data_IF_998090267531
#
_entry.id   IF_998090267531
#
_cell.length_a   1.000
_cell.length_b   1.000
_cell.length_c   1.000
_cell.angle_alpha   90.00
_cell.angle_beta   90.00
_cell.angle_gamma   90.00
#
_symmetry.space_group_name_H-M   'P 1'
#
loop_
_entity.id
_entity.type
_entity.pdbx_description
1 polymer ?
#
# COMPACT_ATOMS: atom_id res chain seq x y z
N UNK A 1 45.94 -25.76 -53.05
CA UNK A 1 45.72 -24.81 -52.28
C UNK A 1 44.98 -23.71 -52.55
N UNK A 2 43.46 -24.44 -51.75
CA UNK A 2 42.28 -23.30 -52.94
C UNK A 2 41.67 -22.58 -51.55
N UNK A 3 42.17 -21.18 -51.74
CA UNK A 3 41.54 -20.16 -51.26
C UNK A 3 39.85 -20.24 -51.10
N UNK A 4 39.52 -20.65 -49.80
CA UNK A 4 37.82 -20.35 -49.76
C UNK A 4 37.62 -18.64 -49.13
N UNK A 5 37.06 -18.20 -50.48
CA UNK A 5 36.50 -16.52 -50.59
C UNK A 5 34.97 -16.81 -49.60
N UNK A 6 34.21 -16.72 -48.75
CA UNK A 6 33.22 -16.96 -48.41
C UNK A 6 32.31 -15.45 -48.98
N UNK A 7 31.17 -15.23 -49.26
CA UNK A 7 30.35 -14.50 -50.00
C UNK A 7 30.01 -13.28 -49.14
N UNK A 8 30.40 -12.01 -48.82
CA UNK A 8 30.14 -11.07 -48.40
C UNK A 8 28.66 -11.19 -47.99
N UNK A 9 27.24 -11.76 -48.60
CA UNK A 9 26.13 -12.02 -48.36
C UNK A 9 26.02 -12.60 -47.37
N UNK A 10 26.60 -13.32 -46.80
CA UNK A 10 26.45 -14.43 -45.63
C UNK A 10 26.63 -13.67 -44.04
N UNK A 11 27.11 -12.89 -44.28
CA UNK A 11 27.48 -11.87 -42.96
C UNK A 11 25.81 -10.74 -42.61
N UNK A 12 25.27 -10.84 -43.98
CA UNK A 12 24.28 -9.62 -43.36
C UNK A 12 23.20 -10.52 -43.30
N UNK A 13 22.57 -11.56 -43.92
CA UNK A 13 21.58 -12.48 -42.84
C UNK A 13 21.63 -12.62 -41.57
N UNK A 14 22.55 -13.17 -40.86
CA UNK A 14 22.48 -12.91 -39.54
C UNK A 14 22.48 -11.59 -39.11
N UNK A 15 22.91 -10.48 -38.77
CA UNK A 15 22.66 -9.08 -38.40
C UNK A 15 21.30 -9.23 -38.87
N UNK A 16 20.33 -9.38 -39.60
CA UNK A 16 19.05 -8.83 -39.60
C UNK A 16 18.04 -9.75 -38.91
N UNK A 17 18.35 -10.85 -38.64
CA UNK A 17 17.62 -11.60 -37.61
C UNK A 17 18.29 -11.15 -36.56
N UNK A 18 19.16 -11.18 -35.84
CA UNK A 18 19.44 -10.69 -34.59
C UNK A 18 18.75 -9.42 -34.06
N UNK A 19 18.32 -8.18 -35.37
CA UNK A 19 18.05 -6.76 -34.52
C UNK A 19 15.92 -6.75 -34.98
N UNK A 20 15.96 -8.04 -35.15
CA UNK A 20 14.54 -8.51 -35.48
C UNK A 20 13.72 -9.24 -34.33
N UNK A 21 14.58 -9.81 -33.88
CA UNK A 21 14.11 -10.25 -32.05
C UNK A 21 14.28 -9.48 -31.23
N UNK A 22 14.33 -8.43 -30.81
CA UNK A 22 14.65 -6.81 -29.80
C UNK A 22 13.44 -6.17 -30.13
N UNK A 23 12.54 -6.37 -31.25
CA UNK A 23 11.55 -5.48 -31.59
C UNK A 23 10.20 -5.88 -30.89
N UNK A 24 10.33 -7.22 -30.46
CA UNK A 24 9.36 -8.07 -29.27
C UNK A 24 9.23 -7.27 -28.20
N UNK A 25 9.86 -6.46 -27.81
CA UNK A 25 9.99 -6.36 -26.31
C UNK A 25 9.52 -4.83 -26.03
N UNK A 26 9.16 -3.74 -26.91
CA UNK A 26 8.84 -2.36 -26.67
C UNK A 26 7.25 -2.07 -27.46
N UNK A 27 6.62 -3.26 -27.20
CA UNK A 27 4.93 -3.09 -27.41
C UNK A 27 4.25 -2.31 -25.99
N UNK A 28 5.15 -1.43 -25.48
CA UNK A 28 3.98 -0.41 -24.67
C UNK A 28 2.60 0.08 -25.41
N UNK A 29 1.66 0.02 -24.76
CA UNK A 29 0.34 0.28 -25.30
C UNK A 29 0.40 1.51 -25.65
N UNK A 30 -0.07 1.69 -27.05
CA UNK A 30 -0.56 3.10 -27.45
C UNK A 30 -1.33 3.98 -26.70
N UNK A 31 -1.27 4.30 -25.44
CA UNK A 31 -2.21 5.32 -25.20
C UNK A 31 -2.38 6.40 -25.33
N UNK A 32 -2.88 6.87 -26.71
CA UNK A 32 -3.16 8.24 -26.94
C UNK A 32 -2.63 9.64 -26.44
N UNK A 33 -1.25 10.06 -26.72
CA UNK A 33 -0.90 11.32 -26.10
C UNK A 33 -2.09 12.65 -26.72
N UNK A 34 -3.58 12.56 -25.66
CA UNK A 34 -4.01 13.67 -25.99
C UNK A 34 -3.59 14.86 -24.53
N UNK A 35 -3.12 15.78 -25.59
CA UNK A 35 -2.28 16.88 -24.62
C UNK A 35 -3.47 17.49 -23.87
N UNK A 36 -3.48 17.64 -22.93
CA UNK A 36 -4.39 18.28 -21.92
C UNK A 36 -4.33 19.67 -22.17
N UNK A 37 -5.47 20.55 -22.03
CA UNK A 37 -4.80 22.00 -22.05
C UNK A 37 -4.19 22.26 -20.97
N UNK A 38 -3.37 23.15 -20.99
CA UNK A 38 -2.34 23.68 -19.69
C UNK A 38 -2.91 24.59 -18.74
N UNK A 39 -3.87 23.96 -17.89
CA UNK A 39 -4.26 24.72 -16.35
C UNK A 39 -3.25 25.60 -15.90
N UNK A 40 -3.41 26.95 -16.30
CA UNK A 40 -2.47 27.56 -15.64
C UNK A 40 -1.78 27.54 -14.16
N UNK A 41 -1.96 26.62 -13.48
CA UNK A 41 -1.16 27.01 -12.53
C UNK A 41 -0.30 25.63 -12.27
N UNK A 42 0.67 25.93 -13.56
CA UNK A 42 1.47 24.31 -13.80
C UNK A 42 3.07 24.75 -13.67
N UNK A 43 2.90 26.07 -12.54
CA UNK A 43 4.74 25.68 -12.07
C UNK A 43 5.43 25.33 -11.03
N UNK A 44 5.12 24.08 -10.48
CA UNK A 44 5.63 23.29 -9.27
C UNK A 44 5.33 21.73 -9.18
N UNK A 45 6.14 20.75 -9.06
CA UNK A 45 7.28 21.14 -8.30
C UNK A 45 7.96 19.69 -8.89
N UNK A 46 9.48 19.76 -9.62
CA UNK A 46 10.63 19.32 -10.06
C UNK A 46 10.06 18.49 -11.50
N UNK A 47 11.15 18.37 -12.06
CA UNK A 47 10.87 17.71 -13.23
C UNK A 47 9.62 17.74 -14.74
N UNK A 48 9.35 19.26 -14.76
CA UNK A 48 8.30 19.53 -15.01
C UNK A 48 7.04 18.38 -15.14
N UNK A 49 6.92 18.49 -13.83
CA UNK A 49 5.60 17.39 -13.59
C UNK A 49 5.76 16.03 -13.14
N UNK A 50 7.21 15.41 -13.74
CA UNK A 50 7.64 14.29 -13.25
C UNK A 50 7.81 13.78 -12.34
N UNK A 51 7.30 12.91 -11.51
CA UNK A 51 7.93 12.33 -10.45
C UNK A 51 9.83 12.58 -10.11
N UNK A 52 10.23 12.75 -8.81
CA UNK A 52 11.80 12.40 -8.79
C UNK A 52 12.47 11.02 -8.67
N UNK A 53 13.90 10.90 -9.40
CA UNK A 53 14.29 10.12 -10.01
C UNK A 53 13.99 8.97 -8.94
N UNK A 54 13.90 8.85 -7.91
CA UNK A 54 13.84 8.06 -5.99
C UNK A 54 12.50 7.52 -6.19
N UNK A 55 11.43 8.42 -6.98
CA UNK A 55 10.08 8.22 -7.06
C UNK A 55 10.00 6.77 -8.49
N UNK A 56 10.80 6.69 -8.79
CA UNK A 56 10.61 5.54 -9.97
C UNK A 56 10.62 4.00 -9.21
N UNK A 57 9.90 3.10 -9.51
CA UNK A 57 9.21 1.54 -9.52
C UNK A 57 10.25 0.62 -9.25
N UNK A 58 11.42 1.05 -10.71
CA UNK A 58 12.42 0.24 -10.12
C UNK A 58 13.66 0.21 -9.37
N UNK A 59 13.43 1.66 -8.72
CA UNK A 59 14.67 2.49 -7.82
C UNK A 59 14.40 2.05 -5.91
N UNK A 60 13.11 2.27 -6.18
CA UNK A 60 11.58 1.89 -4.74
C UNK A 60 11.51 0.43 -4.80
N UNK A 61 11.56 -0.59 -5.67
CA UNK A 61 11.38 -1.93 -5.81
C UNK A 61 13.46 -2.70 -5.26
N UNK A 62 14.29 -2.27 -5.31
CA UNK A 62 15.31 -2.46 -4.80
C UNK A 62 15.67 -2.03 -3.29
N UNK A 63 15.01 -0.81 -2.84
CA UNK A 63 14.74 -0.50 -1.55
C UNK A 63 16.37 0.09 -1.35
N UNK A 64 16.48 0.95 -2.70
CA UNK A 64 18.08 1.63 -2.40
C UNK A 64 17.81 3.04 -1.87
N UNK A 65 16.68 3.53 -1.80
CA UNK A 65 16.78 4.60 -1.21
C UNK A 65 15.62 5.34 -0.47
N UNK A 66 15.63 5.80 0.96
CA UNK A 66 14.85 5.85 1.83
C UNK A 66 14.61 5.01 2.95
N UNK A 67 13.90 5.07 3.96
CA UNK A 67 13.87 4.23 5.25
C UNK A 67 12.81 3.31 5.00
N UNK A 68 13.54 2.06 5.34
CA UNK A 68 12.77 0.98 5.21
C UNK A 68 11.33 0.42 5.22
N UNK A 69 11.14 1.55 6.31
CA UNK A 69 9.50 1.72 6.53
C UNK A 69 8.54 2.00 5.88
N UNK A 70 9.32 2.68 4.31
CA UNK A 70 8.38 3.12 3.44
C UNK A 70 8.59 2.55 2.28
N UNK A 71 9.05 1.55 2.46
CA UNK A 71 9.17 0.30 0.72
C UNK A 71 8.14 -0.20 0.85
N UNK A 72 8.00 -0.53 -0.42
CA UNK A 72 7.02 -1.67 -0.91
C UNK A 72 6.91 -2.75 -0.46
N UNK A 73 6.48 -3.57 0.49
CA UNK A 73 6.35 -4.85 0.85
C UNK A 73 7.03 -4.55 2.45
N UNK A 74 7.04 -3.61 2.90
CA UNK A 74 7.23 -3.50 4.43
C UNK A 74 6.21 -3.88 5.23
N UNK A 75 6.28 -4.98 6.24
CA UNK A 75 5.78 -5.69 6.78
C UNK A 75 6.35 -5.76 8.24
N UNK A 76 6.29 -5.01 9.20
CA UNK A 76 6.47 -4.86 10.83
C UNK A 76 6.22 -5.83 11.32
N UNK A 77 6.87 -6.72 11.93
CA UNK A 77 6.14 -7.96 13.42
C UNK A 77 5.40 -6.92 14.20
N UNK A 78 4.23 -7.73 14.42
CA UNK A 78 2.90 -6.99 15.06
C UNK A 78 3.34 -7.59 16.48
N UNK A 79 2.90 -6.99 17.83
CA UNK A 79 3.06 -7.34 19.18
C UNK A 79 1.98 -8.33 19.10
N UNK A 80 0.75 -8.56 18.43
CA UNK A 80 -0.18 -9.49 18.21
C UNK A 80 -0.50 -9.81 16.81
N UNK A 81 -0.41 -10.86 16.48
CA UNK A 81 -0.81 -11.72 14.91
C UNK A 81 -2.08 -11.70 14.87
N UNK A 82 -2.64 -9.87 14.38
CA UNK A 82 -3.80 -10.18 13.55
C UNK A 82 -4.70 -10.05 12.63
N UNK A 83 -5.01 -11.13 11.72
CA UNK A 83 -5.59 -11.24 10.39
C UNK A 83 -6.69 -10.67 9.98
N UNK A 84 -6.13 -9.70 9.03
CA UNK A 84 -7.96 -9.13 8.36
C UNK A 84 -8.90 -10.10 7.93
N UNK A 85 -7.93 -11.41 7.01
CA UNK A 85 -8.84 -12.43 6.77
C UNK A 85 -9.73 -12.81 7.10
N UNK A 86 -9.73 -13.24 8.40
CA UNK A 86 -10.58 -13.67 9.22
C UNK A 86 -11.58 -12.83 10.13
N UNK A 87 -11.32 -11.60 10.09
CA UNK A 87 -12.19 -10.25 10.20
C UNK A 87 -13.06 -10.07 9.18
N UNK A 88 -12.48 -9.87 8.26
CA UNK A 88 -13.39 -8.91 7.00
C UNK A 88 -13.72 -10.09 5.78
N UNK A 89 -12.83 -10.79 5.48
CA UNK A 89 -13.35 -12.16 4.60
C UNK A 89 -13.93 -12.87 4.84
N UNK A 90 -13.89 -14.02 6.42
CA UNK A 90 -14.19 -15.03 6.69
C UNK A 90 -15.75 -14.21 7.92
N UNK A 91 -15.79 -13.57 8.24
CA UNK A 91 -16.44 -12.96 9.16
C UNK A 91 -17.68 -11.03 8.63
N UNK A 92 -17.28 -11.45 7.70
CA UNK A 92 -18.20 -9.91 6.91
C UNK A 92 -18.01 -8.52 7.76
N UNK A 93 -16.77 -8.32 8.47
CA UNK A 93 -16.98 -7.19 9.18
C UNK A 93 -16.51 -5.96 8.37
N UNK A 94 -16.65 -4.89 8.43
CA UNK A 94 -16.95 -3.74 7.68
C UNK A 94 -15.72 -2.62 7.95
N UNK A 95 -15.09 -2.36 7.20
CA UNK A 95 -13.74 -1.78 7.59
C UNK A 95 -14.16 -0.67 8.64
N UNK A 96 -14.91 -0.01 8.42
CA UNK A 96 -15.46 1.11 9.54
C UNK A 96 -15.72 0.84 10.62
N UNK A 97 -16.06 -0.81 11.10
CA UNK A 97 -16.50 -0.97 12.67
C UNK A 97 -15.12 -0.98 13.41
N UNK A 98 -13.79 -1.28 12.72
CA UNK A 98 -12.69 -0.72 13.59
C UNK A 98 -12.10 0.72 13.75
N UNK A 99 -11.87 0.77 12.29
CA UNK A 99 -11.39 2.31 11.54
C UNK A 99 -12.69 3.26 11.62
N UNK A 100 -13.37 3.34 12.82
CA UNK A 100 -14.77 4.43 12.76
C UNK A 100 -14.44 5.32 12.68
N UNK A 101 -12.78 6.11 12.50
CA UNK A 101 -13.41 8.00 12.32
C UNK A 101 -12.74 7.75 10.91
N UNK A 102 -12.40 7.11 9.90
CA UNK A 102 -11.64 7.26 8.87
C UNK A 102 -12.54 8.38 7.92
N UNK A 103 -13.59 7.88 8.11
CA UNK A 103 -14.72 9.09 7.40
C UNK A 103 -15.34 10.75 7.89
N UNK A 104 -14.30 11.16 9.29
CA UNK A 104 -14.24 12.23 9.97
C UNK A 104 -13.15 13.02 10.36
N UNK A 105 -11.68 12.05 10.16
CA UNK A 105 -10.31 12.44 10.89
C UNK A 105 -9.65 12.24 9.81
N UNK A 106 -8.25 13.36 9.86
CA UNK A 106 -7.42 13.36 9.01
C UNK A 106 -6.49 12.06 8.90
N UNK A 107 -6.78 11.12 10.60
CA UNK A 107 -6.31 9.90 10.37
C UNK A 107 -6.88 8.79 10.59
N UNK A 108 -7.07 8.03 10.23
CA UNK A 108 -7.89 6.44 10.25
C UNK A 108 -6.85 6.03 11.92
N UNK A 109 -7.95 5.78 12.91
CA UNK A 109 -8.00 5.59 14.02
C UNK A 109 -7.46 4.10 14.05
N UNK A 110 -6.22 3.17 14.82
CA UNK A 110 -6.24 1.61 15.32
C UNK A 110 -7.43 1.36 16.35
N UNK A 111 -8.38 0.41 16.29
CA UNK A 111 -9.16 0.42 16.89
C UNK A 111 -8.64 0.02 18.69
N UNK A 112 -9.21 0.49 19.62
CA UNK A 112 -8.76 0.71 21.35
C UNK A 112 -9.13 -1.07 21.69
N UNK A 113 -8.61 -1.48 22.51
CA UNK A 113 -8.57 -2.91 23.34
C UNK A 113 -9.84 -3.45 23.59
N UNK A 114 -10.45 -2.22 23.76
CA UNK A 114 -11.82 -2.58 24.33
C UNK A 114 -12.68 -2.80 23.25
N UNK A 115 -12.73 -2.61 21.91
CA UNK A 115 -13.25 -2.73 20.33
C UNK A 115 -13.04 -4.57 20.24
N UNK A 116 -11.87 -5.27 20.83
CA UNK A 116 -11.42 -6.79 20.65
C UNK A 116 -12.01 -7.24 21.71
N UNK A 117 -12.29 -6.71 23.10
CA UNK A 117 -12.89 -7.23 24.15
C UNK A 117 -14.47 -7.24 23.81
N UNK A 118 -15.08 -6.62 22.72
CA UNK A 118 -16.77 -6.53 22.69
C UNK A 118 -16.78 -7.86 22.07
N UNK A 119 -16.46 -8.73 21.59
CA UNK A 119 -16.29 -9.50 20.97
C UNK A 119 -15.51 -11.29 21.74
N UNK A 120 -14.27 -11.09 21.89
CA UNK A 120 -13.44 -12.32 22.37
C UNK A 120 -13.33 -11.81 24.08
N UNK A 121 -14.33 -11.35 24.69
CA UNK A 121 -13.92 -10.98 26.29
C UNK A 121 -15.96 -11.25 26.65
N UNK A 122 -16.52 -11.72 26.03
CA UNK A 122 -18.13 -12.05 26.46
C UNK A 122 -17.54 -13.45 27.61
N UNK A 123 -18.26 -13.35 28.88
CA UNK A 123 -17.78 -14.38 29.74
C UNK A 123 -19.03 -15.66 28.66
N UNK A 124 -18.76 -17.09 28.42
CA UNK A 124 -19.16 -17.92 28.63
C UNK A 124 -19.96 -18.13 30.13
N UNK A 125 -21.70 -18.07 29.37
CA UNK A 125 -22.73 -18.68 30.26
C UNK A 125 -22.53 -19.25 31.55
N UNK A 126 -22.72 -19.55 32.49
CA UNK A 126 -22.54 -20.80 33.66
C UNK A 126 -20.90 -21.07 34.06
N UNK A 127 -20.35 -20.79 33.29
CA UNK A 127 -18.48 -21.15 33.40
C UNK A 127 -17.58 -20.10 34.14
N UNK A 128 -18.01 -18.87 34.08
CA UNK A 128 -17.04 -17.70 34.45
C UNK A 128 -16.09 -17.40 33.40
N UNK A 129 -15.58 -18.56 31.92
CA UNK A 129 -14.99 -18.03 31.37
C UNK A 129 -14.61 -17.36 30.47
N UNK A 130 -13.98 -16.73 29.63
CA UNK A 130 -13.80 -15.65 28.91
C UNK A 130 -13.74 -16.70 27.70
N UNK A 131 -15.00 -16.32 26.81
CA UNK A 131 -15.20 -16.52 25.06
C UNK A 131 -13.90 -16.16 24.46
N UNK A 132 -13.11 -17.01 24.05
CA UNK A 132 -11.77 -16.91 23.35
C UNK A 132 -12.16 -17.31 21.70
N UNK A 133 -12.67 -16.17 21.24
CA UNK A 133 -13.25 -16.82 19.84
C UNK A 133 -12.20 -16.94 18.71
N UNK A 134 -12.22 -18.27 18.73
CA UNK A 134 -11.00 -18.33 18.08
C UNK A 134 -10.79 -20.38 17.55
N UNK A 135 -10.60 -20.46 15.80
CA UNK A 135 -11.34 -21.69 15.69
C UNK A 135 -9.79 -22.93 15.77
N UNK A 136 -8.71 -22.33 15.80
CA UNK A 136 -7.38 -22.68 15.63
C UNK A 136 -6.96 -22.65 17.24
N UNK A 137 -5.81 -23.66 17.36
CA UNK A 137 -5.61 -23.08 18.77
C UNK A 137 -4.41 -21.85 18.94
N UNK A 138 -3.49 -21.32 18.13
CA UNK A 138 -3.00 -19.84 17.52
C UNK A 138 -3.67 -19.09 17.61
N UNK A 139 -4.70 -18.89 17.21
CA UNK A 139 -5.56 -18.24 17.35
C UNK A 139 -6.29 -17.68 18.77
N UNK A 140 -6.35 -19.04 19.52
CA UNK A 140 -6.86 -18.98 20.97
C UNK A 140 -5.57 -18.49 21.59
N UNK A 141 -4.39 -18.72 20.88
CA UNK A 141 -3.06 -17.85 21.65
C UNK A 141 -3.29 -16.90 21.98
N UNK A 142 -3.15 -16.49 20.76
CA UNK A 142 -2.92 -14.87 20.53
C UNK A 142 -4.06 -13.94 21.13
N UNK A 143 -5.20 -14.47 21.38
CA UNK A 143 -6.65 -14.07 22.10
C UNK A 143 -6.31 -13.90 23.39
N UNK A 144 -5.68 -14.76 24.07
CA UNK A 144 -4.98 -15.10 25.50
C UNK A 144 -4.03 -14.11 25.60
N UNK A 145 -3.48 -13.94 24.59
CA UNK A 145 -1.93 -12.63 24.83
C UNK A 145 -2.63 -11.48 24.99
N UNK A 146 -3.64 -11.04 24.15
CA UNK A 146 -4.34 -9.89 23.37
C UNK A 146 -5.40 -9.57 25.40
N UNK A 147 -5.91 -10.97 26.24
CA UNK A 147 -6.42 -10.32 27.59
C UNK A 147 -5.33 -9.98 28.26
N UNK A 148 -4.49 -11.41 28.71
CA UNK A 148 -3.84 -10.63 29.57
C UNK A 148 -2.68 -10.20 29.39
N UNK A 149 -1.73 -9.26 28.49
CA UNK A 149 -1.08 -8.63 28.23
C UNK A 149 -1.87 -7.30 27.87
N UNK A 150 -2.69 -7.39 27.81
CA UNK A 150 -3.11 -5.52 26.98
C UNK A 150 -4.70 -5.11 27.73
N UNK A 151 -5.75 -5.87 27.62
CA UNK A 151 -6.71 -5.87 28.19
C UNK A 151 -6.73 -5.93 29.79
N UNK A 152 -6.35 -6.67 30.55
CA UNK A 152 -6.28 -6.90 31.86
C UNK A 152 -5.36 -5.97 32.91
N UNK A 153 -4.58 -5.78 32.23
CA UNK A 153 -3.54 -4.88 33.16
C UNK A 153 -3.77 -3.33 32.12
N UNK A 154 -5.08 -2.97 31.55
CA UNK A 154 -5.97 -1.40 31.07
C UNK A 154 -4.39 -0.99 30.10
N UNK A 155 -3.44 -1.92 29.34
CA UNK A 155 -2.90 -1.58 27.81
C UNK A 155 -3.44 -0.94 26.90
N UNK A 156 -2.64 -0.33 26.06
CA UNK A 156 -2.97 -0.24 24.59
C UNK A 156 -2.04 -1.27 24.26
N UNK A 157 -2.56 -1.52 23.05
CA UNK A 157 -1.48 -2.22 21.84
C UNK A 157 -0.04 -1.21 21.33
N UNK A 158 0.93 -1.72 21.56
CA UNK A 158 1.73 -1.04 21.10
C UNK A 158 1.82 -1.06 19.41
N UNK A 159 1.30 -1.29 18.90
CA UNK A 159 0.97 -1.07 17.17
C UNK A 159 2.27 -0.84 16.26
N UNK A 160 2.82 -1.76 15.23
CA UNK A 160 3.82 -0.89 14.47
C UNK A 160 3.67 -0.42 13.74
N UNK A 161 3.25 0.75 13.08
CA UNK A 161 2.21 1.22 12.14
C UNK A 161 2.97 0.70 10.41
N UNK A 162 2.49 0.26 10.13
CA UNK A 162 2.98 -0.17 8.33
C UNK A 162 3.05 0.93 7.53
N UNK A 163 1.96 1.82 7.47
CA UNK A 163 1.82 3.38 6.62
C UNK A 163 2.35 4.26 7.12
N UNK A 164 3.48 4.77 7.03
CA UNK A 164 3.79 5.86 7.88
C UNK A 164 4.30 7.16 6.42
N UNK A 165 3.80 8.39 6.54
CA UNK A 165 4.25 9.39 5.99
C UNK A 165 4.79 10.57 6.83
N UNK A 166 6.12 11.43 6.07
CA UNK A 166 6.44 12.12 6.54
C UNK A 166 6.27 13.29 7.84
N UNK A 167 6.77 13.46 8.30
CA UNK A 167 5.39 14.74 9.33
C UNK A 167 5.58 16.10 9.14
N UNK A 168 6.35 16.60 7.57
CA UNK A 168 5.81 17.08 6.82
C UNK A 168 5.14 17.62 5.60
N UNK A 169 4.52 16.19 5.82
CA UNK A 169 2.94 16.06 4.39
C UNK A 169 1.56 15.95 5.66
N UNK A 170 0.59 16.45 5.34
CA UNK A 170 -0.66 16.67 5.74
C UNK A 170 -1.77 15.44 4.62
N UNK A 171 -1.25 14.57 5.03
CA UNK A 171 -2.59 13.53 4.69
C UNK A 171 -3.95 13.76 5.47
N UNK A 172 -4.86 13.17 4.67
CA UNK A 172 -6.16 13.49 5.59
C UNK A 172 -6.93 12.60 4.99
N UNK A 173 -7.56 11.15 5.50
CA UNK A 173 -8.21 10.52 5.23
C UNK A 173 -9.72 10.87 5.13
N UNK A 174 -10.55 11.78 5.88
CA UNK A 174 -11.96 12.28 5.57
C UNK A 174 -12.00 12.65 4.24
N UNK A 175 -10.90 13.66 3.60
CA UNK A 175 -11.06 14.60 2.59
C UNK A 175 -11.06 12.96 1.40
N UNK A 176 -10.44 11.98 0.86
CA UNK A 176 -10.33 11.43 0.07
C UNK A 176 -11.13 10.07 0.24
N UNK A 177 -11.74 9.63 1.15
CA UNK A 177 -13.43 9.12 1.60
C UNK A 177 -14.47 9.80 1.26
N UNK A 178 -14.23 11.36 1.25
CA UNK A 178 -15.50 11.50 0.68
C UNK A 178 -15.52 12.24 -0.83
N UNK A 179 -14.27 12.48 -1.06
CA UNK A 179 -13.95 12.31 -2.92
C UNK A 179 -14.85 11.04 -3.19
N UNK A 180 -14.48 9.87 -2.64
CA UNK A 180 -14.71 8.76 -3.26
C UNK A 180 -13.86 7.48 -3.38
N UNK A 181 -12.46 7.83 -3.26
CA UNK A 181 -11.75 7.15 -3.17
C UNK A 181 -11.49 5.93 -1.75
N UNK A 182 -11.59 4.25 -2.89
CA UNK A 182 -11.42 3.33 -1.96
C UNK A 182 -10.53 2.77 -0.96
N UNK A 183 -10.36 2.20 0.28
CA UNK A 183 -9.33 2.01 1.03
C UNK A 183 -8.24 0.98 -0.15
N UNK A 184 -8.57 0.21 -0.58
CA UNK A 184 -7.85 -0.68 -1.60
C UNK A 184 -6.96 -0.07 -2.52
N UNK A 185 -7.84 0.95 -3.42
CA UNK A 185 -6.91 1.83 -3.98
C UNK A 185 -5.25 1.77 -3.46
N UNK A 186 -5.56 2.73 -2.18
CA UNK A 186 -4.01 2.87 -1.09
C UNK A 186 -3.48 2.09 -0.75
N UNK A 187 -4.41 1.12 -0.13
CA UNK A 187 -3.57 0.16 0.91
C UNK A 187 -3.80 -1.21 0.36
N UNK A 188 -3.91 -1.52 -1.02
CA UNK A 188 -4.59 -2.99 -1.17
C UNK A 188 -5.54 -3.82 -1.00
N UNK A 189 -5.32 -5.09 -1.35
CA UNK A 189 -6.53 -5.76 -0.71
C UNK A 189 -6.10 -6.25 0.59
N UNK A 190 -6.45 -5.45 1.76
CA UNK A 190 -6.27 -5.78 3.04
C UNK A 190 -7.46 -6.93 3.37
N UNK A 191 -8.76 -7.31 2.68
CA UNK A 191 -9.39 -8.22 3.53
C UNK A 191 -8.82 -9.82 2.62
N UNK A 192 -7.77 -9.55 1.88
CA UNK A 192 -6.78 -10.91 1.57
C UNK A 192 -5.22 -10.99 2.42
N UNK A 193 -5.19 -10.17 3.38
CA UNK A 193 -4.21 -10.05 3.83
C UNK A 193 -3.56 -10.94 5.28
N UNK A 194 -3.07 -11.83 5.52
CA UNK A 194 -3.14 -12.45 6.86
C UNK A 194 -2.22 -11.60 7.61
N UNK A 195 -1.04 -10.45 7.23
CA UNK A 195 -0.35 -9.77 7.75
C UNK A 195 -0.54 -8.43 6.63
N UNK A 196 -0.51 -7.33 7.63
CA UNK A 196 -0.77 -5.93 6.24
C UNK A 196 0.56 -5.57 5.48
N UNK A 197 0.56 -5.64 5.11
CA UNK A 197 2.05 -5.30 4.24
C UNK A 197 1.60 -3.83 3.13
N UNK A 198 2.86 -2.89 3.03
CA UNK A 198 2.85 -1.58 2.37
C UNK A 198 2.93 -1.83 0.87
N UNK A 199 1.66 -2.15 -0.25
CA UNK A 199 1.75 -2.31 -1.48
C UNK A 199 1.99 -1.11 -2.02
N UNK A 200 1.20 -0.22 -2.14
CA UNK A 200 1.58 1.58 -3.00
C UNK A 200 3.09 1.97 -2.30
N UNK A 201 3.48 2.79 -3.57
CA UNK A 201 4.67 3.68 -2.75
C UNK A 201 4.19 4.98 -1.50
N UNK A 202 2.92 5.14 -1.81
CA UNK A 202 2.89 6.74 -1.26
C UNK A 202 3.67 7.56 -1.19
N UNK A 203 4.44 7.61 -1.98
CA UNK A 203 5.80 8.75 -2.42
C UNK A 203 4.77 9.47 -3.28
N UNK A 204 5.55 10.97 -3.28
CA UNK A 204 5.19 12.48 -3.88
C UNK A 204 4.83 12.03 -5.37
N UNK A 205 5.46 11.20 -6.31
CA UNK A 205 4.65 11.24 -7.31
C UNK A 205 3.61 10.38 -7.48
N UNK A 206 3.30 9.02 -6.61
CA UNK A 206 2.39 8.70 -6.71
C UNK A 206 0.79 9.25 -6.30
N UNK A 207 1.17 10.24 -4.97
CA UNK A 207 -0.07 10.78 -4.93
C UNK A 207 -0.19 12.48 -6.16
N UNK A 208 0.73 12.97 -6.74
CA UNK A 208 0.66 14.00 -7.70
C UNK A 208 -0.31 13.08 -8.78
N UNK A 209 0.41 11.88 -9.63
CA UNK A 209 -0.39 11.71 -10.64
C UNK A 209 -1.53 11.29 -10.29
N UNK A 210 -1.90 10.35 -9.10
CA UNK A 210 -3.41 10.38 -8.92
C UNK A 210 -4.18 11.34 -8.46
N UNK A 211 -3.46 11.98 -7.64
CA UNK A 211 -4.83 13.71 -7.81
C UNK A 211 -4.13 14.35 -9.26
N UNK A 212 -3.53 14.39 -10.27
CA UNK A 212 -3.92 14.68 -11.74
C UNK A 212 -4.79 13.84 -12.51
N UNK A 213 -5.19 12.44 -12.47
CA UNK A 213 -6.02 11.75 -13.02
C UNK A 213 -7.27 12.07 -12.38
N UNK A 214 -7.51 12.73 -11.31
CA UNK A 214 -8.65 13.21 -10.34
C UNK A 214 -9.23 14.52 -10.60
N UNK A 215 -8.38 15.29 -11.34
CA UNK A 215 -8.27 16.91 -11.28
C UNK A 215 -8.16 17.23 -10.04
N UNK A 216 -7.90 16.90 -8.94
CA UNK A 216 -7.53 17.06 -8.06
C UNK A 216 -6.25 18.38 -7.41
N UNK A 217 -6.15 19.30 -6.59
CA UNK A 217 -5.31 19.97 -6.57
C UNK A 217 -3.92 19.35 -5.96
N UNK A 218 -2.42 19.66 -6.77
CA UNK A 218 -1.11 19.25 -6.44
C UNK A 218 -0.77 20.89 -6.48
N UNK A 219 -1.29 21.55 -5.77
CA UNK A 219 -0.60 22.43 -5.39
C UNK A 219 0.55 22.36 -3.98
N UNK A 220 1.77 22.64 -3.28
CA UNK A 220 2.44 22.45 -2.70
C UNK A 220 2.10 22.19 -1.35
N UNK A 221 1.57 23.48 -0.89
CA UNK A 221 0.67 23.78 0.14
C UNK A 221 -0.20 23.09 0.83
N UNK A 222 -1.15 22.52 -0.39
CA UNK A 222 -2.34 21.23 -0.46
C UNK A 222 -1.56 19.93 0.94
N UNK A 223 -0.65 19.94 0.34
CA UNK A 223 0.08 18.41 0.79
C UNK A 223 1.16 18.92 1.97
N UNK A 224 1.83 20.24 2.13
CA UNK A 224 2.88 20.23 2.99
C UNK A 224 2.45 21.01 3.78
N UNK A 225 3.14 21.19 5.10
CA UNK A 225 3.23 22.26 6.19
C UNK A 225 4.47 22.36 6.44
#
# INVERSE_FOLDING_TARGET
MRKYVLPTTFLFVCITAYLLSFQGLYAADDAKDQAYPESGVRTGVWNNGQAALWDLNIIDHFHYFGPKERARGHRPEQPIKFSHITHVQKNGMECQFCHWNVTKSPFASIPEVETCAGCHGESVPGTGALKITGTADSQKEEIKKLFDEYIKPGKQIPWTKVHVMPDHVRFTHERHIKAGVNCQSCHGQIPEMEVVERVTSMKMGWCVDCHREQGSSIDCYVCHK
#
